data_IF_032362837761
#
_entry.id   IF_032362837761
#
_cell.length_a   1.000
_cell.length_b   1.000
_cell.length_c   1.000
_cell.angle_alpha   90.00
_cell.angle_beta   90.00
_cell.angle_gamma   90.00
#
_symmetry.space_group_name_H-M   'P 1'
#
loop_
_entity.id
_entity.type
_entity.pdbx_description
1 polymer ?
#
# COMPACT_ATOMS: atom_id res chain seq x y z
N UNK A 1 -9.56 2.71 34.38
CA UNK A 1 -8.11 1.37 33.46
C UNK A 1 -7.92 1.00 32.63
N UNK A 2 -7.32 2.26 31.45
CA UNK A 2 -6.99 1.74 30.01
C UNK A 2 -6.34 0.02 30.41
N UNK A 3 -7.12 -0.90 29.91
CA UNK A 3 -6.12 -2.06 29.68
C UNK A 3 -5.69 -2.27 28.39
N UNK A 4 -4.78 -1.79 28.42
CA UNK A 4 -3.57 -1.89 27.00
C UNK A 4 -3.21 -2.99 26.99
N UNK A 5 -3.71 -4.18 26.06
CA UNK A 5 -2.99 -5.23 25.82
C UNK A 5 -1.33 -5.46 26.19
N UNK A 6 -0.74 -5.94 26.97
CA UNK A 6 0.57 -6.10 27.29
C UNK A 6 1.60 -7.00 25.97
N UNK A 7 0.58 -7.39 24.87
CA UNK A 7 1.34 -7.64 23.18
C UNK A 7 1.43 -6.26 22.91
N UNK A 8 0.95 -5.56 22.79
CA UNK A 8 1.20 -4.06 22.27
C UNK A 8 2.76 -3.84 22.38
N UNK A 9 3.47 -4.34 23.13
CA UNK A 9 4.70 -4.10 23.56
C UNK A 9 6.01 -5.24 22.88
N UNK A 10 4.91 -6.24 22.11
CA UNK A 10 5.55 -7.30 21.74
C UNK A 10 5.01 -7.19 20.16
N UNK A 11 4.26 -6.45 19.92
CA UNK A 11 3.80 -6.02 18.47
C UNK A 11 4.63 -4.80 18.43
N UNK A 12 5.31 -5.30 17.17
CA UNK A 12 5.96 -4.05 16.57
C UNK A 12 5.33 -2.67 16.33
N UNK A 13 5.52 -1.96 17.08
CA UNK A 13 4.21 -0.45 17.23
C UNK A 13 3.60 -0.24 16.16
N UNK A 14 2.14 -0.50 16.45
CA UNK A 14 1.58 -0.90 15.31
C UNK A 14 1.86 0.23 13.69
N UNK A 15 2.06 1.54 14.44
CA UNK A 15 2.67 2.81 13.45
C UNK A 15 3.66 2.62 12.83
N UNK A 16 4.53 1.21 12.75
CA UNK A 16 6.04 1.31 12.19
C UNK A 16 5.21 0.66 10.90
N UNK A 17 4.11 -0.68 11.45
CA UNK A 17 3.99 -1.30 10.00
C UNK A 17 3.08 -0.67 9.33
N UNK A 18 2.26 0.71 9.72
CA UNK A 18 1.36 1.30 9.16
C UNK A 18 2.17 1.98 8.14
N UNK A 19 3.05 2.84 8.62
CA UNK A 19 4.42 3.63 8.39
C UNK A 19 4.95 3.14 6.80
N UNK A 20 5.29 1.73 7.50
CA UNK A 20 6.35 0.90 6.32
C UNK A 20 5.53 0.63 4.89
N UNK A 21 4.27 -0.09 5.59
CA UNK A 21 3.29 -0.16 4.17
C UNK A 21 3.04 1.21 3.25
N UNK A 22 2.80 2.18 4.38
CA UNK A 22 2.52 3.78 3.80
C UNK A 22 3.67 4.38 3.06
N UNK A 23 4.77 4.00 3.26
CA UNK A 23 6.19 4.54 2.87
C UNK A 23 6.16 3.67 1.61
N UNK A 24 6.03 2.14 1.52
CA UNK A 24 6.41 1.30 0.38
C UNK A 24 5.19 1.47 -1.26
N UNK A 25 3.69 1.76 -0.31
CA UNK A 25 2.85 2.45 -1.45
C UNK A 25 3.12 3.90 -1.72
N UNK A 26 3.89 4.72 -1.17
CA UNK A 26 4.38 6.35 -1.56
C UNK A 26 4.82 6.33 -2.65
N UNK A 27 6.45 4.83 -2.29
CA UNK A 27 7.01 4.83 -3.44
C UNK A 27 6.66 4.21 -4.89
N UNK A 28 5.81 3.32 -4.67
CA UNK A 28 5.17 2.74 -5.89
C UNK A 28 4.59 4.01 -6.38
N UNK A 29 3.74 4.85 -5.64
CA UNK A 29 2.81 5.62 -6.48
C UNK A 29 3.52 6.55 -7.00
N UNK A 30 4.71 7.15 -6.34
CA UNK A 30 5.72 7.94 -6.80
C UNK A 30 6.49 7.55 -8.44
N UNK A 31 6.81 5.77 -8.49
CA UNK A 31 7.14 5.18 -9.19
C UNK A 31 6.41 5.37 -10.89
N UNK A 32 4.80 5.11 -10.10
CA UNK A 32 3.85 5.36 -11.21
C UNK A 32 3.34 6.70 -11.85
N UNK A 33 3.89 8.24 -11.02
CA UNK A 33 3.70 9.58 -11.38
C UNK A 33 5.19 9.57 -12.43
N UNK A 34 6.02 8.92 -12.88
CA UNK A 34 6.80 9.07 -13.61
C UNK A 34 6.50 9.97 -14.96
N UNK A 35 5.60 9.94 -15.58
CA UNK A 35 5.03 10.60 -16.35
C UNK A 35 3.94 12.13 -16.00
N UNK A 36 4.79 12.97 -16.50
CA UNK A 36 4.43 14.46 -16.65
C UNK A 36 3.45 14.93 -17.06
N UNK A 37 3.10 14.40 -18.49
CA UNK A 37 1.68 14.77 -18.80
C UNK A 37 0.39 14.07 -18.86
N UNK A 38 0.15 13.05 -18.16
CA UNK A 38 -1.21 12.51 -17.68
C UNK A 38 -0.63 11.67 -16.87
N UNK A 39 -0.40 12.58 -15.06
CA UNK A 39 -0.13 11.46 -13.77
C UNK A 39 -1.21 10.63 -13.58
N UNK A 40 -2.02 11.23 -13.71
CA UNK A 40 -3.39 10.79 -12.77
C UNK A 40 -4.19 9.59 -14.31
N UNK A 41 -4.34 9.59 -15.12
CA UNK A 41 -4.60 8.34 -16.29
C UNK A 41 -3.74 7.10 -16.29
N UNK A 42 -2.67 7.30 -15.97
CA UNK A 42 -1.14 6.29 -16.23
C UNK A 42 -1.55 5.75 -14.70
N UNK A 43 -1.62 6.56 -13.45
CA UNK A 43 -2.21 5.73 -12.72
C UNK A 43 -3.01 5.20 -12.40
N UNK A 44 -4.35 5.22 -13.11
CA UNK A 44 -5.13 4.84 -12.82
C UNK A 44 -4.91 3.50 -13.84
N UNK A 45 -4.91 3.71 -14.87
CA UNK A 45 -5.04 2.89 -15.60
C UNK A 45 -3.47 1.31 -14.80
N UNK A 46 -2.17 1.99 -13.91
CA UNK A 46 -1.74 0.49 -13.42
C UNK A 46 -2.43 0.10 -12.48
N UNK A 47 -3.23 0.92 -11.79
CA UNK A 47 -3.75 0.18 -10.30
C UNK A 47 -4.48 -0.92 -10.91
N UNK A 48 -5.32 -0.66 -12.27
CA UNK A 48 -6.93 -1.51 -12.64
C UNK A 48 -5.97 -2.45 -13.50
N UNK A 49 -4.34 -2.39 -13.98
CA UNK A 49 -3.45 -3.84 -14.31
C UNK A 49 -3.21 -4.50 -13.07
N UNK A 50 -2.79 -3.62 -12.05
CA UNK A 50 -2.37 -4.69 -10.45
C UNK A 50 -3.75 -5.30 -10.36
N UNK A 51 -4.80 -4.98 -10.00
CA UNK A 51 -5.86 -5.19 -9.51
C UNK A 51 -6.19 -6.30 -9.91
N UNK A 52 -6.42 -6.44 -11.53
CA UNK A 52 -6.63 -6.99 -12.41
C UNK A 52 -5.99 -8.61 -12.66
N UNK A 53 -4.50 -8.38 -12.44
CA UNK A 53 -3.69 -9.75 -12.08
C UNK A 53 -3.87 -9.99 -10.65
N UNK A 54 -3.79 -9.37 -9.59
CA UNK A 54 -4.41 -10.16 -8.33
C UNK A 54 -5.50 -10.70 -8.78
N UNK A 55 -7.01 -10.09 -9.42
CA UNK A 55 -8.22 -10.97 -9.59
C UNK A 55 -7.75 -12.56 -10.43
N UNK A 56 -7.18 -12.50 -11.40
CA UNK A 56 -6.65 -13.53 -12.07
C UNK A 56 -5.78 -14.42 -11.27
N UNK A 57 -4.91 -14.14 -10.18
CA UNK A 57 -4.02 -14.55 -9.04
C UNK A 57 -4.89 -15.63 -8.13
N UNK A 58 -5.94 -15.19 -7.93
CA UNK A 58 -7.02 -15.37 -6.74
C UNK A 58 -7.81 -16.56 -7.82
N UNK A 59 -8.48 -15.92 -9.08
CA UNK A 59 -9.09 -17.01 -9.93
C UNK A 59 -8.59 -18.46 -10.01
N UNK A 60 -7.27 -18.76 -9.94
CA UNK A 60 -6.21 -19.51 -10.50
C UNK A 60 -5.63 -20.14 -9.26
#
# INVERSE_FOLDING_TARGET
>A
LLHVVQDIKNCRPVWVHWTFFLEQYCQLLKISLCSCQHPWSNLARKVLHVAHLTQIGIKY
#
